data_IF_313984888831
#
_entry.id   IF_313984888831
#
_cell.length_a   1.000
_cell.length_b   1.000
_cell.length_c   1.000
_cell.angle_alpha   90.00
_cell.angle_beta   90.00
_cell.angle_gamma   90.00
#
_symmetry.space_group_name_H-M   'P 1'
#
loop_
_entity.id
_entity.type
_entity.pdbx_description
1 polymer ?
#
# COMPACT_ATOMS: atom_id res chain seq x y z
N UNK A 1 -31.49 -34.20 -17.26
CA UNK A 1 -31.97 -33.21 -16.42
C UNK A 1 -31.06 -33.40 -15.24
N UNK A 2 -30.23 -32.79 -15.14
CA UNK A 2 -29.03 -32.38 -14.34
C UNK A 2 -29.18 -31.53 -13.47
N UNK A 3 -29.88 -31.21 -12.20
CA UNK A 3 -29.35 -29.67 -11.28
C UNK A 3 -27.84 -29.82 -10.63
N UNK A 4 -27.22 -28.81 -11.52
CA UNK A 4 -26.10 -28.05 -10.51
C UNK A 4 -26.24 -27.08 -10.05
N UNK A 5 -26.19 -27.47 -8.49
CA UNK A 5 -26.52 -26.95 -7.38
C UNK A 5 -25.05 -26.18 -7.23
N UNK A 6 -25.30 -24.60 -7.51
CA UNK A 6 -24.30 -23.72 -6.74
C UNK A 6 -24.28 -23.77 -5.34
N UNK A 7 -22.77 -24.28 -4.71
CA UNK A 7 -22.45 -23.30 -3.77
C UNK A 7 -22.01 -22.38 -3.48
N UNK A 8 -22.65 -21.78 -2.95
CA UNK A 8 -22.00 -20.51 -2.13
C UNK A 8 -20.78 -20.58 -1.55
N UNK A 9 -19.76 -20.20 -1.90
CA UNK A 9 -18.74 -20.52 -0.89
C UNK A 9 -19.26 -19.47 0.33
N UNK A 10 -19.16 -19.47 1.44
CA UNK A 10 -19.43 -18.98 2.77
C UNK A 10 -17.67 -18.45 3.11
N UNK A 11 -17.26 -17.25 3.37
CA UNK A 11 -16.49 -16.16 3.68
C UNK A 11 -16.16 -16.74 5.00
N UNK A 12 -14.97 -17.62 5.20
CA UNK A 12 -14.43 -17.98 6.18
C UNK A 12 -14.44 -16.81 7.20
N UNK A 13 -14.12 -16.45 8.22
CA UNK A 13 -13.69 -15.57 8.99
C UNK A 13 -12.46 -16.22 9.57
N UNK A 14 -11.07 -15.56 9.22
CA UNK A 14 -10.05 -16.33 9.70
C UNK A 14 -9.85 -16.27 11.30
N UNK A 15 -9.28 -17.03 12.21
CA UNK A 15 -9.03 -16.96 13.26
C UNK A 15 -8.17 -15.68 13.88
N UNK A 16 -8.60 -14.63 14.72
CA UNK A 16 -8.13 -13.82 15.17
C UNK A 16 -6.59 -14.44 16.40
N UNK A 17 -5.84 -14.28 15.81
CA UNK A 17 -4.60 -14.59 17.15
C UNK A 17 -4.45 -14.02 17.89
N UNK A 18 -4.43 -13.70 19.13
CA UNK A 18 -4.16 -13.18 20.31
C UNK A 18 -2.55 -12.83 20.09
N UNK A 19 -2.33 -11.34 20.25
CA UNK A 19 -0.93 -11.15 20.67
C UNK A 19 0.00 -10.28 19.21
N UNK A 20 -0.84 -10.13 18.72
CA UNK A 20 0.01 -9.96 16.84
C UNK A 20 -0.54 -8.05 16.86
N UNK A 21 0.31 -7.07 16.79
CA UNK A 21 0.37 -5.97 16.67
C UNK A 21 -0.69 -5.37 14.67
N UNK A 22 -1.17 -4.28 15.53
CA UNK A 22 -2.27 -3.92 14.21
C UNK A 22 -1.08 -4.40 12.96
N UNK A 23 -1.89 -4.68 12.23
CA UNK A 23 -1.29 -5.09 10.60
C UNK A 23 -2.41 -5.00 9.39
N UNK A 24 -1.67 -4.05 8.63
CA UNK A 24 -2.27 -3.73 7.43
C UNK A 24 -1.53 -4.35 5.90
N UNK A 25 -2.77 -5.52 5.65
CA UNK A 25 -1.77 -6.79 4.25
C UNK A 25 -2.66 -5.94 2.66
N UNK A 26 -1.96 -5.47 2.06
CA UNK A 26 -2.77 -5.20 0.47
C UNK A 26 -2.59 -6.53 0.01
N UNK A 27 -2.94 -6.98 -0.71
CA UNK A 27 -3.23 -7.77 -1.85
C UNK A 27 -3.86 -7.57 -3.18
N UNK A 28 -2.09 -7.78 -3.91
CA UNK A 28 -2.68 -7.22 -5.31
C UNK A 28 -3.15 -8.65 -6.19
N UNK A 29 -3.96 -8.76 -6.95
CA UNK A 29 -4.89 -9.83 -7.52
C UNK A 29 -4.42 -9.61 -8.85
N UNK A 30 -3.67 -10.45 -9.84
CA UNK A 30 -3.45 -10.32 -11.38
C UNK A 30 -5.00 -10.47 -12.23
N UNK A 31 -5.22 -9.91 -13.02
CA UNK A 31 -6.06 -9.95 -13.67
C UNK A 31 -6.01 -9.62 -15.36
N UNK A 32 -7.18 -10.35 -16.41
CA UNK A 32 -6.58 -10.23 -18.00
C UNK A 32 -5.88 -8.68 -18.29
N UNK A 33 -5.88 -8.50 -18.84
CA UNK A 33 -5.88 -7.21 -19.59
C UNK A 33 -4.81 -6.15 -19.20
N UNK A 34 -4.26 -6.24 -18.31
CA UNK A 34 -2.88 -5.25 -17.41
C UNK A 34 -3.79 -4.83 -16.71
N UNK A 35 -4.96 -5.82 -15.88
CA UNK A 35 -5.84 -4.92 -14.81
C UNK A 35 -5.06 -5.57 -12.99
N UNK A 36 -5.89 -5.11 -12.11
CA UNK A 36 -5.20 -5.90 -11.23
C UNK A 36 -6.42 -5.17 -9.92
N UNK A 37 -6.62 -6.41 -9.21
CA UNK A 37 -7.54 -5.74 -8.28
C UNK A 37 -6.87 -5.83 -6.61
N UNK A 38 -7.43 -4.47 -6.14
CA UNK A 38 -6.29 -4.34 -4.65
C UNK A 38 -7.45 -4.95 -3.23
N UNK A 39 -6.83 -5.77 -2.77
CA UNK A 39 -8.00 -5.85 -1.38
C UNK A 39 -7.25 -5.25 -0.18
N UNK A 40 -7.95 -4.80 0.35
CA UNK A 40 -6.67 -4.11 1.80
C UNK A 40 -7.79 -4.71 2.98
N UNK A 41 -7.04 -5.43 3.88
CA UNK A 41 -7.44 -5.76 5.24
C UNK A 41 -6.84 -5.75 6.09
N UNK A 42 -7.17 -4.75 7.13
CA UNK A 42 -6.65 -3.86 8.34
C UNK A 42 -7.36 -4.75 9.87
N UNK A 43 -6.33 -4.86 11.07
CA UNK A 43 -6.86 -5.07 12.33
C UNK A 43 -8.29 -4.11 12.57
N UNK A 44 -7.71 -2.69 12.21
CA UNK A 44 -9.00 -1.80 12.93
C UNK A 44 -9.72 -1.01 11.24
N UNK A 45 -10.86 -0.76 12.11
CA UNK A 45 -11.85 0.10 11.40
C UNK A 45 -12.43 -0.70 10.27
N UNK A 46 -13.59 -0.45 9.53
CA UNK A 46 -14.67 -1.39 8.65
C UNK A 46 -13.88 -1.84 7.60
N UNK A 47 -14.52 -3.07 7.09
CA UNK A 47 -14.41 -3.73 5.90
C UNK A 47 -13.80 -2.74 4.84
N UNK A 48 -12.63 -2.69 3.78
CA UNK A 48 -13.25 -1.79 2.79
C UNK A 48 -13.12 -2.46 1.40
N UNK A 49 -14.15 -1.79 0.47
CA UNK A 49 -14.26 -2.43 -0.74
C UNK A 49 -13.19 -2.45 -1.74
N UNK A 50 -12.93 -3.92 -2.27
CA UNK A 50 -12.15 -3.95 -2.98
C UNK A 50 -11.55 -2.64 -4.30
N UNK A 51 -10.61 -2.76 -4.66
CA UNK A 51 -10.52 -1.56 -5.86
C UNK A 51 -9.71 -1.84 -6.76
N UNK A 52 -9.93 -1.60 -7.96
CA UNK A 52 -8.74 -1.62 -9.14
C UNK A 52 -8.05 -0.64 -9.37
N UNK A 53 -6.95 -1.63 -9.54
CA UNK A 53 -6.09 -0.08 -9.54
C UNK A 53 -5.55 0.57 -11.46
N UNK A 54 -4.91 1.55 -11.51
CA UNK A 54 -5.28 1.98 -12.75
C UNK A 54 -4.78 0.99 -13.81
N UNK A 55 -4.24 -0.13 -13.95
CA UNK A 55 -3.39 -0.62 -15.04
C UNK A 55 -2.12 -1.21 -14.15
N UNK A 56 -1.00 -1.40 -15.15
CA UNK A 56 0.31 -1.38 -15.12
C UNK A 56 1.18 -1.44 -16.51
N UNK A 57 2.20 -0.71 -16.78
CA UNK A 57 2.82 -1.12 -17.80
C UNK A 57 3.39 -2.49 -17.61
N UNK A 58 4.35 -2.34 -18.84
CA UNK A 58 4.33 -4.27 -19.11
C UNK A 58 5.22 -5.08 -17.40
N UNK A 59 5.75 -4.06 -16.66
CA UNK A 59 6.64 -4.37 -15.86
C UNK A 59 6.31 -4.86 -14.30
N UNK A 60 5.15 -3.97 -13.46
CA UNK A 60 4.62 -3.63 -11.84
C UNK A 60 3.21 -3.04 -11.80
N UNK A 61 2.72 -3.29 -11.01
CA UNK A 61 1.82 -3.00 -11.10
C UNK A 61 2.01 -0.99 -10.16
N UNK A 62 1.32 -0.35 -10.23
CA UNK A 62 1.73 1.52 -10.36
C UNK A 62 1.71 1.57 -8.58
N UNK A 63 0.28 0.78 -7.80
CA UNK A 63 0.10 0.91 -6.88
C UNK A 63 0.94 0.14 -5.66
N UNK A 64 1.72 -1.26 -6.17
CA UNK A 64 2.71 -2.15 -5.93
C UNK A 64 3.77 -1.43 -5.68
N UNK A 65 4.25 -0.61 -6.55
CA UNK A 65 5.30 0.36 -6.43
C UNK A 65 5.21 1.93 -5.18
N UNK A 66 4.51 2.57 -4.82
CA UNK A 66 4.51 3.16 -3.87
C UNK A 66 4.27 2.47 -2.48
N UNK A 67 3.50 1.19 -2.72
CA UNK A 67 3.64 0.69 -1.50
C UNK A 67 4.70 0.10 -1.07
N UNK A 68 5.82 -0.09 -1.34
CA UNK A 68 7.47 -0.98 -1.06
C UNK A 68 8.10 0.66 -1.02
N UNK A 69 7.81 1.64 -2.13
CA UNK A 69 8.47 2.99 -2.00
C UNK A 69 7.98 3.41 -0.16
N UNK A 70 6.79 3.61 0.02
CA UNK A 70 6.42 4.02 1.79
C UNK A 70 6.87 3.32 2.44
N UNK A 71 6.65 1.92 2.56
CA UNK A 71 6.81 0.67 3.59
C UNK A 71 8.37 1.12 3.80
N UNK A 72 9.51 0.98 2.82
CA UNK A 72 10.73 1.21 3.18
C UNK A 72 11.14 2.76 3.54
N UNK A 73 10.81 3.52 2.99
CA UNK A 73 11.19 5.19 3.04
C UNK A 73 9.79 5.34 4.86
N UNK A 74 9.46 4.78 5.32
CA UNK A 74 8.32 4.61 6.55
C UNK A 74 7.41 5.92 6.62
N UNK A 75 6.60 6.05 5.35
CA UNK A 75 6.09 7.17 4.93
C UNK A 75 4.61 6.94 5.65
N UNK A 76 4.52 7.32 6.69
CA UNK A 76 2.95 7.53 7.22
C UNK A 76 1.95 8.12 6.34
N UNK A 77 1.88 9.57 6.16
CA UNK A 77 1.39 10.42 5.69
C UNK A 77 1.48 9.90 3.95
N UNK A 78 1.87 9.17 3.25
CA UNK A 78 1.75 8.56 1.79
C UNK A 78 0.67 8.04 1.73
N UNK A 79 0.31 7.23 0.64
CA UNK A 79 -1.08 6.72 0.39
C UNK A 79 -1.44 5.40 1.44
N UNK A 80 -0.32 4.27 1.32
CA UNK A 80 -0.86 3.25 2.13
C UNK A 80 -0.49 3.83 4.08
N UNK A 81 0.15 4.58 4.02
CA UNK A 81 0.32 5.27 5.89
C UNK A 81 -1.25 5.41 5.87
N UNK A 82 -1.53 6.43 5.37
CA UNK A 82 -3.23 7.02 4.94
C UNK A 82 -4.01 6.07 5.46
N UNK A 83 -4.35 5.09 4.47
CA UNK A 83 -5.51 3.96 4.40
C UNK A 83 -5.04 3.13 5.65
N UNK A 84 -3.31 2.59 5.91
CA UNK A 84 -3.14 2.15 7.84
C UNK A 84 -3.67 3.33 8.57
N UNK A 85 -3.94 3.92 8.97
CA UNK A 85 -4.47 5.24 9.88
C UNK A 85 -5.92 5.49 9.86
N UNK A 86 -6.69 4.58 9.19
CA UNK A 86 -7.80 5.03 8.46
C UNK A 86 -8.42 6.04 7.55
N UNK A 87 -7.56 6.86 6.65
CA UNK A 87 -7.68 8.74 6.71
C UNK A 87 -8.08 8.25 5.25
N UNK A 88 -7.97 7.84 4.03
CA UNK A 88 -7.64 7.32 3.22
C UNK A 88 -8.72 7.34 2.72
N UNK A 89 -9.02 8.22 0.79
CA UNK A 89 -9.65 8.69 0.59
C UNK A 89 -9.63 7.63 -0.57
N UNK A 90 -9.07 6.59 -1.30
CA UNK A 90 -8.06 5.80 -2.33
C UNK A 90 -9.12 4.05 -1.93
N UNK A 91 -9.43 3.85 -0.59
CA UNK A 91 -10.21 3.13 0.06
C UNK A 91 -11.66 3.16 0.85
N UNK A 92 -12.89 2.79 0.42
CA UNK A 92 -13.99 3.33 0.72
C UNK A 92 -14.41 1.69 1.29
N UNK A 93 -15.24 1.97 2.77
CA UNK A 93 -15.84 0.94 3.75
C UNK A 93 -17.14 0.52 2.15
N UNK A 94 -17.13 -0.88 2.69
CA UNK A 94 -17.95 -2.01 1.99
C UNK A 94 -19.37 -1.46 2.36
N UNK A 95 -19.75 -1.37 3.47
CA UNK A 95 -20.96 -0.71 4.10
C UNK A 95 -21.21 0.74 3.58
N UNK A 96 -22.66 0.66 2.58
CA UNK A 96 -23.15 1.78 1.91
C UNK A 96 -23.01 3.12 3.04
N UNK A 97 -23.50 2.65 4.44
CA UNK A 97 -23.58 3.69 5.43
C UNK A 97 -21.96 4.66 5.53
N UNK A 98 -21.42 3.19 6.45
CA UNK A 98 -20.13 4.06 6.75
C UNK A 98 -19.38 4.84 5.34
N UNK A 99 -19.85 4.41 4.23
CA UNK A 99 -18.97 5.02 2.75
C UNK A 99 -20.01 6.60 2.90
N UNK A 100 -20.91 6.90 3.31
CA UNK A 100 -21.98 7.93 3.06
C UNK A 100 -21.00 8.88 4.05
N UNK A 101 -21.03 8.46 5.68
CA UNK A 101 -20.44 9.11 6.63
C UNK A 101 -18.89 9.64 6.07
N UNK A 102 -18.00 8.62 6.10
CA UNK A 102 -16.66 8.58 5.77
C UNK A 102 -16.75 9.83 4.37
N UNK A 103 -17.26 9.96 3.32
CA UNK A 103 -17.48 11.07 2.26
C UNK A 103 -17.84 12.08 2.87
N UNK A 104 -18.64 11.88 3.54
CA UNK A 104 -18.99 13.59 4.18
C UNK A 104 -17.82 14.49 4.62
N UNK A 105 -16.89 13.10 5.83
CA UNK A 105 -15.98 13.66 6.84
C UNK A 105 -14.92 14.12 6.18
N UNK A 106 -14.21 13.32 5.06
CA UNK A 106 -13.59 14.07 4.14
C UNK A 106 -13.48 15.01 3.33
N UNK A 107 -15.03 15.31 2.70
CA UNK A 107 -15.15 16.57 1.89
C UNK A 107 -15.04 17.18 2.84
N UNK A 108 -14.72 17.62 4.03
CA UNK A 108 -14.68 18.90 4.98
C UNK A 108 -13.15 18.93 5.53
N UNK A 109 -12.79 17.49 5.56
CA UNK A 109 -11.44 17.53 6.25
C UNK A 109 -10.42 18.47 4.59
N UNK A 110 -9.04 19.42 5.52
CA UNK A 110 -7.99 19.84 4.88
C UNK A 110 -7.12 18.90 5.68
N UNK A 111 -6.17 18.34 4.45
CA UNK A 111 -4.63 18.11 4.76
C UNK A 111 -3.80 19.00 5.29
N UNK A 112 -3.22 18.79 6.21
CA UNK A 112 -2.14 19.30 6.82
C UNK A 112 -0.55 19.30 5.68
N UNK A 113 0.18 20.28 5.56
CA UNK A 113 1.18 21.26 5.32
C UNK A 113 2.16 19.72 5.21
N UNK A 114 2.52 19.30 6.73
CA UNK A 114 2.99 17.64 6.70
C UNK A 114 2.66 16.70 5.84
N UNK A 115 1.18 16.32 5.94
CA UNK A 115 0.60 15.15 5.11
C UNK A 115 0.36 15.41 3.65
N UNK A 116 0.55 16.76 3.19
CA UNK A 116 0.97 17.56 1.57
C UNK A 116 2.44 16.88 1.81
N UNK A 117 3.51 17.00 2.34
CA UNK A 117 5.02 17.00 1.97
C UNK A 117 5.19 15.32 2.35
N UNK A 118 4.25 14.62 3.00
CA UNK A 118 4.55 13.40 2.57
C UNK A 118 4.61 12.65 1.83
N UNK A 119 3.10 12.77 1.08
CA UNK A 119 2.84 12.47 -0.06
C UNK A 119 3.55 12.85 -1.32
N UNK A 120 3.95 14.27 -1.35
CA UNK A 120 4.47 14.45 -2.35
C UNK A 120 5.79 14.38 -2.40
N UNK A 121 6.96 13.79 -0.93
CA UNK A 121 7.92 12.83 -1.32
C UNK A 121 7.28 11.26 -1.74
N UNK A 122 6.05 10.62 -1.26
CA UNK A 122 5.73 9.38 -2.20
C UNK A 122 5.85 9.56 -3.11
N UNK A 123 5.51 10.55 -3.92
CA UNK A 123 5.23 10.28 -5.61
C UNK A 123 7.04 10.75 -5.65
N UNK A 124 7.50 11.73 -5.64
CA UNK A 124 8.92 11.64 -5.98
C UNK A 124 9.76 10.84 -5.77
N UNK A 125 9.92 9.86 -4.58
CA UNK A 125 9.83 8.56 -4.68
C UNK A 125 9.92 7.51 -5.49
N UNK A 126 8.89 7.09 -5.50
CA UNK A 126 7.99 6.01 -6.31
C UNK A 126 8.65 6.51 -7.55
N UNK A 127 8.39 7.71 -8.20
CA UNK A 127 8.60 8.24 -9.58
C UNK A 127 10.28 8.12 -10.17
N UNK A 128 11.14 8.22 -8.68
CA UNK A 128 12.61 8.26 -8.62
C UNK A 128 13.18 6.71 -8.99
N UNK A 129 12.44 6.06 -8.13
CA UNK A 129 13.08 4.39 -8.28
C UNK A 129 12.19 3.64 -8.67
N UNK A 130 11.42 4.08 -9.86
CA UNK A 130 10.71 3.22 -10.50
C UNK A 130 11.27 3.90 -11.86
N UNK A 131 11.82 4.74 -12.29
CA UNK A 131 12.79 5.04 -13.66
C UNK A 131 14.14 4.67 -13.15
N UNK A 132 14.74 4.51 -11.90
CA UNK A 132 16.28 3.76 -11.48
C UNK A 132 15.89 2.35 -12.00
N UNK A 133 15.02 1.68 -11.08
CA UNK A 133 14.79 0.46 -11.27
C UNK A 133 14.14 0.11 -12.97
N UNK A 134 13.35 0.47 -13.71
CA UNK A 134 13.56 0.28 -15.34
C UNK A 134 15.06 0.30 -16.07
N UNK A 135 16.01 1.71 -15.95
CA UNK A 135 17.23 1.78 -16.29
C UNK A 135 17.88 0.73 -15.81
N UNK A 136 18.24 0.26 -14.67
CA UNK A 136 18.67 -1.21 -14.53
C UNK A 136 18.51 -2.14 -14.56
N UNK A 137 17.14 -2.60 -14.95
CA UNK A 137 16.48 -3.96 -15.82
C UNK A 137 16.71 -3.71 -16.89
N UNK A 138 17.27 -2.73 -17.88
CA UNK A 138 17.10 -2.41 -19.16
C UNK A 138 15.85 -2.05 -19.81
N UNK A 139 14.69 -1.61 -19.01
CA UNK A 139 13.40 -1.84 -19.72
C UNK A 139 13.35 -0.08 -20.24
N UNK A 140 14.19 0.34 -19.65
CA UNK A 140 14.12 2.03 -20.29
C UNK A 140 16.01 2.15 -20.96
N UNK A 141 15.63 3.04 -21.81
CA UNK A 141 17.12 3.08 -22.66
C UNK A 141 18.02 4.76 -21.89
N UNK A 142 16.96 5.51 -21.62
CA UNK A 142 17.42 7.37 -20.73
C UNK A 142 16.37 7.93 -19.79
N UNK A 143 16.80 8.52 -18.62
CA UNK A 143 15.99 8.48 -17.92
C UNK A 143 15.28 9.94 -18.34
N UNK A 144 13.49 10.24 -17.76
CA UNK A 144 13.06 11.18 -18.43
C UNK A 144 13.65 12.72 -18.31
N UNK A 145 13.02 13.87 -19.32
CA UNK A 145 13.85 14.75 -18.72
C UNK A 145 13.53 15.61 -17.36
N UNK A 146 12.51 15.24 -16.43
CA UNK A 146 12.61 15.66 -15.13
C UNK A 146 13.07 15.05 -14.40
N UNK A 147 13.78 13.96 -14.52
CA UNK A 147 14.69 13.17 -13.51
C UNK A 147 15.65 13.50 -12.69
N UNK A 148 16.17 14.90 -13.52
CA UNK A 148 17.19 16.05 -12.81
C UNK A 148 17.19 16.74 -12.02
N UNK A 149 15.45 16.81 -12.00
CA UNK A 149 15.14 18.30 -11.70
C UNK A 149 14.62 17.46 -9.94
N UNK A 150 14.65 16.04 -9.84
CA UNK A 150 14.22 15.45 -7.96
C UNK A 150 15.71 16.01 -7.73
N UNK A 151 15.07 16.85 -6.12
CA UNK A 151 16.38 17.16 -5.37
C UNK A 151 16.81 15.62 -4.63
N UNK A 152 17.91 15.95 -4.81
CA UNK A 152 19.02 14.77 -4.63
C UNK A 152 18.85 14.57 -2.87
N UNK A 153 18.64 15.51 -2.00
CA UNK A 153 18.09 15.17 -0.09
C UNK A 153 16.66 14.07 -0.50
N UNK A 154 16.04 13.83 -1.03
CA UNK A 154 15.28 12.59 -1.69
C UNK A 154 15.32 11.49 -1.80
N UNK A 155 17.14 11.50 -1.94
CA UNK A 155 17.25 10.28 -2.25
C UNK A 155 18.56 10.04 -1.48
N UNK A 156 18.22 9.03 -0.24
CA UNK A 156 19.19 8.71 0.47
C UNK A 156 19.87 7.20 -0.78
N UNK A 157 21.03 6.69 -0.91
CA UNK A 157 21.36 6.03 -1.55
C UNK A 157 21.44 4.37 -0.86
N UNK A 158 21.54 4.23 0.40
CA UNK A 158 21.17 3.02 0.91
C UNK A 158 19.64 2.97 1.09
N UNK A 159 18.27 3.54 0.55
CA UNK A 159 16.91 3.88 0.85
C UNK A 159 16.64 3.46 -0.30
N UNK A 160 17.48 4.10 -1.04
CA UNK A 160 17.21 4.14 -2.81
C UNK A 160 17.24 2.57 -3.38
N UNK A 161 18.61 1.71 -2.74
CA UNK A 161 18.77 -0.01 -3.23
C UNK A 161 18.36 -0.86 -2.09
N UNK A 162 17.60 -0.48 -1.33
CA UNK A 162 16.47 -1.32 -0.73
C UNK A 162 15.40 -1.42 -1.43
N UNK A 163 15.39 -0.50 -1.85
CA UNK A 163 13.71 0.24 -2.46
C UNK A 163 13.74 -0.73 -4.23
N UNK A 164 14.86 -0.48 -4.43
CA UNK A 164 15.32 -1.29 -5.73
C UNK A 164 15.47 -2.58 -6.06
N UNK A 165 15.60 -3.36 -4.63
CA UNK A 165 15.82 -4.52 -4.11
C UNK A 165 14.52 -5.26 -3.84
N UNK A 166 13.28 -4.41 -3.45
CA UNK A 166 12.10 -5.04 -3.55
C UNK A 166 11.39 -4.95 -4.54
N UNK A 167 11.25 -3.90 -5.64
CA UNK A 167 10.93 -3.82 -6.80
C UNK A 167 11.59 -4.82 -7.77
N UNK A 168 12.50 -4.99 -7.67
CA UNK A 168 13.17 -6.76 -8.39
C UNK A 168 12.58 -7.47 -7.93
N UNK A 169 12.23 -7.83 -6.57
CA UNK A 169 11.61 -9.55 -5.62
C UNK A 169 10.02 -9.37 -6.39
N UNK A 170 9.75 -8.06 -5.76
CA UNK A 170 8.09 -7.68 -6.49
C UNK A 170 7.34 -8.25 -8.08
N UNK A 171 8.71 -7.76 -9.14
CA UNK A 171 8.25 -7.78 -10.38
C UNK A 171 8.75 -9.29 -10.51
N UNK A 172 9.78 -9.93 -10.36
CA UNK A 172 9.92 -11.14 -10.69
C UNK A 172 8.68 -12.43 -10.08
N UNK A 173 7.84 -11.97 -8.91
CA UNK A 173 6.98 -12.62 -8.40
C UNK A 173 5.60 -12.56 -9.40
N UNK A 174 5.47 -10.75 -9.58
CA UNK A 174 4.31 -10.37 -10.15
C UNK A 174 4.36 -11.32 -11.77
N UNK A 175 5.33 -11.19 -12.09
CA UNK A 175 5.62 -11.60 -13.94
C UNK A 175 5.18 -13.21 -13.91
N UNK A 176 6.28 -14.05 -12.98
CA UNK A 176 5.74 -15.38 -12.60
C UNK A 176 4.06 -15.90 -12.06
N UNK A 177 2.93 -14.80 -12.05
CA UNK A 177 2.13 -14.91 -11.15
C UNK A 177 1.11 -15.17 -12.39
N UNK A 178 0.39 -16.48 -12.32
CA UNK A 178 -0.96 -16.20 -13.34
C UNK A 178 -2.39 -15.68 -13.30
N UNK A 179 -2.78 -14.97 -14.09
CA UNK A 179 -3.74 -14.38 -14.06
C UNK A 179 -5.28 -15.23 -12.73
N UNK A 180 -5.59 -14.08 -11.90
CA UNK A 180 -6.40 -14.86 -11.31
C UNK A 180 -5.71 -14.95 -9.86
N UNK A 181 -4.29 -15.21 -10.02
CA UNK A 181 -3.61 -15.44 -8.28
C UNK A 181 -3.16 -13.78 -7.85
N UNK A 182 -2.49 -14.34 -6.82
CA UNK A 182 -2.28 -12.50 -5.64
C UNK A 182 -1.18 -12.85 -5.16
N UNK A 183 -0.30 -11.75 -5.07
CA UNK A 183 0.53 -11.48 -4.37
C UNK A 183 0.05 -10.61 -2.98
N UNK A 184 0.37 -10.83 -1.76
CA UNK A 184 0.00 -10.31 -0.66
C UNK A 184 1.36 -10.03 -0.24
N UNK A 185 1.33 -8.57 0.12
CA UNK A 185 2.22 -7.25 1.18
C UNK A 185 1.87 -6.73 2.27
N UNK A 186 2.63 -7.17 3.14
CA UNK A 186 2.28 -6.31 4.75
C UNK A 186 2.94 -5.28 4.88
N UNK A 187 1.97 -4.36 5.54
CA UNK A 187 2.65 -3.01 6.01
C UNK A 187 3.31 -3.29 7.02
N UNK A 188 4.65 -2.64 7.07
CA UNK A 188 5.74 -2.89 8.23
C UNK A 188 4.69 -2.11 9.12
N UNK A 189 5.00 -2.68 10.92
CA UNK A 189 4.53 -2.14 11.87
C UNK A 189 4.91 -0.23 12.37
N UNK A 190 4.38 0.19 12.69
CA UNK A 190 4.78 1.85 13.00
C UNK A 190 5.67 1.59 14.79
N UNK A 191 6.59 1.70 14.67
CA UNK A 191 7.60 1.63 15.90
C UNK A 191 7.60 3.28 17.08
N UNK A 192 6.27 4.24 16.82
CA UNK A 192 6.13 5.49 17.10
C UNK A 192 5.43 4.75 18.06
N UNK A 193 4.40 3.88 18.32
CA UNK A 193 3.40 3.25 19.44
C UNK A 193 4.23 3.06 20.40
N UNK A 194 5.51 2.84 20.70
CA UNK A 194 6.12 1.94 21.41
C UNK A 194 6.42 2.57 22.65
N UNK A 195 6.40 4.43 23.06
CA UNK A 195 6.28 5.08 24.03
C UNK A 195 5.47 5.87 24.91
N UNK A 196 3.87 5.20 24.39
CA UNK A 196 2.79 5.84 24.82
C UNK A 196 2.06 5.04 25.86
N UNK A 197 2.99 3.68 26.42
CA UNK A 197 1.94 2.72 26.82
C UNK A 197 2.81 2.03 27.70
N UNK A 198 4.32 2.80 28.47
CA UNK A 198 4.68 2.71 29.44
C UNK A 198 4.44 3.93 30.79
N UNK A 199 2.96 3.50 31.28
CA UNK A 199 3.11 4.68 32.84
C UNK A 199 3.99 3.55 33.62
N UNK A 200 5.17 4.55 34.50
CA UNK A 200 5.74 3.61 35.28
C UNK A 200 4.78 3.68 36.42
N UNK A 201 4.34 2.36 36.76
CA UNK A 201 3.67 1.63 38.00
C UNK A 201 4.07 2.38 39.36
N UNK A 202 3.41 3.64 39.62
CA UNK A 202 3.45 4.25 41.05
C UNK A 202 4.27 3.54 42.30
N UNK A 203 5.21 4.35 42.70
CA UNK A 203 5.86 3.95 44.18
C UNK A 203 4.78 4.64 45.10
N UNK A 204 4.18 3.33 45.80
CA UNK A 204 3.15 3.36 47.13
C UNK A 204 4.28 3.60 48.06
N UNK A 205 4.37 5.06 48.14
CA UNK A 205 4.65 5.48 49.71
C UNK A 205 3.06 4.95 50.97
#
# INVERSE_FOLDING_TARGET
MVELGGRAGKSGAFPRRRGYRAVMDVTFTKESGRRYLMTVVRDRGPELAPRHGPGYHDYLPHDAAHFLVEAEARLTGGAFGRIEAGQSNMFWPADNRLLRHQKRRESKRKPSAAEHAQMGRSEDLASVCQVLWELRAGHRSEPPSWFDRVPSENLESGLTERILARLDEFAARWHALPVGHSITLTWPPNNHNRRAGARPAGARR
#
